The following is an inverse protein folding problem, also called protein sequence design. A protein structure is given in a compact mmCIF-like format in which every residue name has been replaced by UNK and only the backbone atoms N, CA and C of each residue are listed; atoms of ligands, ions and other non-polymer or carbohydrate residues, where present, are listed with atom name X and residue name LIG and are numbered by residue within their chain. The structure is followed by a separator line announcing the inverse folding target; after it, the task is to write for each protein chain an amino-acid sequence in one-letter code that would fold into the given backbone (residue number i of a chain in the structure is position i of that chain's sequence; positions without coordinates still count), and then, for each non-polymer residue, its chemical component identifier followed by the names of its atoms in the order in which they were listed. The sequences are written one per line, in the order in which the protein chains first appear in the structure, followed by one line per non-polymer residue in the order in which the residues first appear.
data_IF_767510154753
#
_entry.id   IF_767510154753
#
_cell.length_a   1.000
_cell.length_b   1.000
_cell.length_c   1.000
_cell.angle_alpha   90.00
_cell.angle_beta   90.00
_cell.angle_gamma   90.00
#
_symmetry.space_group_name_H-M   'P 1'
#
loop_
_entity.id
_entity.type
_entity.pdbx_description
1 polymer ?
#
# COMPACT_ATOMS: atom_id res chain seq x y z
N UNK A 1 -88.01 -11.75 2.69
CA UNK A 1 -87.59 -12.78 3.21
C UNK A 1 -87.02 -13.66 2.21
N UNK A 2 -85.74 -13.23 1.70
CA UNK A 2 -84.48 -14.57 0.76
C UNK A 2 -83.17 -13.67 1.16
N UNK A 3 -82.59 -13.87 1.94
CA UNK A 3 -81.10 -13.12 2.19
C UNK A 3 -80.11 -14.11 1.15
N UNK A 4 -79.70 -13.65 0.22
CA UNK A 4 -78.70 -14.30 -1.06
C UNK A 4 -77.10 -14.35 0.04
N UNK A 5 -76.91 -15.19 0.01
CA UNK A 5 -75.35 -15.63 0.97
C UNK A 5 -73.90 -14.55 0.84
N UNK A 6 -73.32 -14.23 1.05
CA UNK A 6 -72.08 -13.42 0.49
C UNK A 6 -70.75 -14.20 -0.14
N UNK A 7 -70.68 -14.08 -1.24
CA UNK A 7 -69.73 -14.62 -2.47
C UNK A 7 -68.33 -14.73 -1.46
N UNK A 8 -67.97 -16.06 -1.16
CA UNK A 8 -66.90 -15.84 -0.84
C UNK A 8 -65.53 -15.04 -1.57
N UNK A 9 -64.77 -13.89 -0.94
CA UNK A 9 -63.80 -14.14 -1.63
C UNK A 9 -62.56 -15.52 -2.42
N UNK A 10 -62.07 -15.32 -3.30
CA UNK A 10 -60.91 -16.67 -4.07
C UNK A 10 -59.87 -16.72 -2.47
N UNK A 11 -59.38 -17.68 -2.67
CA UNK A 11 -58.15 -18.04 -1.91
C UNK A 11 -56.92 -17.41 -2.82
N UNK A 12 -55.88 -16.63 -2.20
CA UNK A 12 -54.56 -16.06 -2.80
C UNK A 12 -53.95 -17.44 -3.40
N UNK A 13 -53.25 -17.44 -4.34
CA UNK A 13 -52.13 -18.65 -5.17
C UNK A 13 -51.27 -18.70 -4.23
N UNK A 14 -50.76 -20.56 -3.63
CA UNK A 14 -50.41 -20.45 -2.90
C UNK A 14 -49.05 -20.27 -3.27
N UNK A 15 -47.85 -19.45 -3.52
CA UNK A 15 -46.17 -19.16 -3.25
C UNK A 15 -45.33 -20.20 -3.44
N UNK A 16 -45.09 -21.23 -4.46
CA UNK A 16 -44.40 -22.35 -3.75
C UNK A 16 -42.94 -21.53 -3.13
N UNK A 17 -42.03 -22.40 -2.38
CA UNK A 17 -41.09 -22.06 -1.63
C UNK A 17 -39.86 -21.89 -3.03
N UNK A 18 -38.71 -20.85 -2.34
CA UNK A 18 -37.58 -20.41 -2.86
C UNK A 18 -37.03 -21.25 -3.62
N UNK A 19 -36.55 -20.42 -5.05
CA UNK A 19 -34.91 -21.34 -5.63
C UNK A 19 -34.74 -19.91 -5.70
N UNK A 20 -33.06 -20.03 -5.01
CA UNK A 20 -32.08 -18.39 -5.43
C UNK A 20 -30.90 -18.66 -6.89
N UNK A 21 -31.08 -17.57 -7.43
CA UNK A 21 -30.23 -18.12 -8.54
C UNK A 21 -29.27 -18.73 -8.32
N UNK A 22 -28.42 -19.27 -9.12
CA UNK A 22 -27.22 -19.86 -9.29
C UNK A 22 -26.35 -18.45 -9.22
N UNK A 23 -25.14 -18.87 -8.06
CA UNK A 23 -24.20 -17.63 -8.02
C UNK A 23 -23.24 -17.68 -9.29
N UNK A 24 -22.62 -16.44 -9.75
CA UNK A 24 -21.44 -16.41 -10.58
C UNK A 24 -20.36 -16.78 -10.18
N UNK A 25 -19.64 -17.83 -10.86
CA UNK A 25 -18.91 -18.75 -10.91
C UNK A 25 -17.53 -17.70 -10.35
N UNK A 26 -17.10 -18.36 -9.41
CA UNK A 26 -15.83 -17.93 -8.13
C UNK A 26 -14.31 -17.81 -9.43
N UNK A 27 -13.88 -17.01 -9.98
CA UNK A 27 -13.18 -16.96 -10.62
C UNK A 27 -11.88 -17.46 -9.56
N UNK A 28 -11.77 -18.26 -9.32
CA UNK A 28 -10.20 -18.70 -8.66
C UNK A 28 -9.27 -17.81 -9.21
N UNK A 29 -8.54 -17.56 -7.89
CA UNK A 29 -6.77 -16.73 -8.35
C UNK A 29 -6.05 -17.83 -9.39
N UNK A 30 -5.36 -17.28 -10.19
CA UNK A 30 -4.54 -17.84 -11.22
C UNK A 30 -3.13 -17.37 -10.72
N UNK A 31 -3.06 -18.15 -9.57
CA UNK A 31 -1.37 -18.26 -8.58
C UNK A 31 -1.20 -19.83 -9.81
N UNK A 32 0.67 -19.88 -10.10
CA UNK A 32 0.62 -20.30 -11.16
C UNK A 32 1.02 -20.48 -12.82
N UNK A 33 1.28 -19.59 -12.76
CA UNK A 33 2.12 -20.44 -14.61
C UNK A 33 3.76 -19.95 -14.25
N UNK A 34 4.65 -20.89 -14.55
CA UNK A 34 5.77 -20.95 -15.31
C UNK A 34 6.79 -20.44 -14.11
N UNK A 35 7.11 -21.85 -12.86
CA UNK A 35 8.35 -22.47 -12.67
C UNK A 35 9.02 -22.58 -14.05
N UNK A 36 9.93 -22.15 -14.44
CA UNK A 36 11.41 -22.37 -15.40
C UNK A 36 11.81 -21.52 -16.14
N UNK A 37 12.74 -20.58 -15.44
CA UNK A 37 13.83 -20.44 -15.44
C UNK A 37 14.70 -19.35 -14.33
N UNK A 38 15.21 -20.47 -13.93
CA UNK A 38 15.97 -20.33 -12.75
C UNK A 38 17.09 -20.40 -13.03
N UNK A 39 18.29 -19.96 -13.98
CA UNK A 39 19.30 -20.72 -13.90
C UNK A 39 20.37 -19.34 -15.20
N UNK A 40 20.05 -18.59 -15.63
CA UNK A 40 21.07 -17.60 -16.11
C UNK A 40 22.36 -17.22 -14.77
N UNK A 41 22.51 -17.46 -14.93
CA UNK A 41 24.13 -16.93 -14.09
C UNK A 41 24.15 -15.27 -14.73
N UNK A 42 24.08 -13.82 -14.02
CA UNK A 42 24.17 -13.13 -14.74
C UNK A 42 25.94 -12.73 -15.39
N UNK A 43 26.65 -13.55 -14.96
CA UNK A 43 28.06 -13.73 -15.30
C UNK A 43 28.25 -14.47 -15.89
N UNK A 44 27.80 -15.36 -16.96
CA UNK A 44 27.56 -15.65 -17.95
C UNK A 44 27.61 -15.39 -19.97
N UNK A 45 28.29 -14.01 -19.88
CA UNK A 45 28.41 -13.74 -21.25
C UNK A 45 29.07 -14.55 -22.31
N UNK A 46 29.00 -15.04 -22.90
CA UNK A 46 29.89 -15.45 -23.61
C UNK A 46 30.52 -14.79 -24.60
N UNK A 47 31.86 -15.09 -24.33
CA UNK A 47 32.93 -14.42 -25.08
C UNK A 47 32.91 -14.68 -26.48
N UNK A 48 32.90 -14.24 -27.19
CA UNK A 48 32.43 -14.32 -28.40
C UNK A 48 33.81 -13.60 -29.41
N UNK A 49 35.16 -13.66 -29.42
CA UNK A 49 35.98 -12.81 -29.44
C UNK A 49 35.47 -12.24 -31.07
N UNK A 50 35.28 -11.38 -31.21
CA UNK A 50 35.39 -10.39 -32.88
C UNK A 50 36.78 -9.81 -32.26
N UNK A 51 37.47 -10.36 -33.19
CA UNK A 51 38.73 -9.59 -33.59
C UNK A 51 38.35 -8.23 -34.73
N UNK A 52 38.75 -7.27 -33.89
CA UNK A 52 38.91 -5.79 -34.83
C UNK A 52 40.68 -5.16 -34.63
N UNK A 53 41.06 -6.10 -35.52
CA UNK A 53 42.14 -5.36 -36.50
C UNK A 53 42.76 -4.23 -35.88
N UNK A 54 43.97 -4.33 -35.46
CA UNK A 54 45.34 -3.09 -35.31
C UNK A 54 45.95 -2.59 -36.73
N UNK A 55 44.99 -1.50 -36.87
CA UNK A 55 45.51 -0.63 -37.82
C UNK A 55 47.29 -0.19 -37.26
N UNK A 56 48.10 -0.42 -37.74
CA UNK A 56 49.13 -0.14 -37.65
C UNK A 56 49.65 1.38 -38.27
N UNK A 57 50.57 2.33 -37.77
CA UNK A 57 50.53 3.53 -38.74
C UNK A 57 52.06 3.92 -38.23
N UNK A 58 53.04 3.59 -38.49
CA UNK A 58 54.44 3.70 -38.64
C UNK A 58 54.33 5.16 -39.30
N UNK A 59 55.57 5.55 -39.27
CA UNK A 59 55.83 7.11 -39.69
C UNK A 59 55.26 8.59 -39.19
N UNK A 60 55.97 9.18 -38.60
CA UNK A 60 57.06 10.34 -38.65
C UNK A 60 58.12 10.47 -37.40
N UNK A 61 59.13 10.71 -37.71
CA UNK A 61 60.16 11.80 -37.25
C UNK A 61 60.40 12.46 -36.15
N UNK A 62 61.33 12.37 -34.96
CA UNK A 62 61.14 13.20 -34.17
C UNK A 62 61.63 14.79 -34.86
N UNK A 63 61.10 15.98 -33.82
CA UNK A 63 61.64 17.40 -33.72
C UNK A 63 61.68 17.92 -32.71
N UNK A 64 62.90 17.24 -31.64
CA UNK A 64 63.27 18.06 -30.84
C UNK A 64 63.09 19.72 -30.64
N UNK A 65 62.19 19.98 -30.03
CA UNK A 65 62.65 21.47 -29.29
C UNK A 65 61.78 21.43 -27.57
N UNK A 66 62.55 21.38 -26.55
CA UNK A 66 62.01 21.81 -25.44
C UNK A 66 62.33 23.46 -25.67
N UNK A 67 60.77 23.56 -25.22
CA UNK A 67 60.27 24.94 -24.72
C UNK A 67 58.99 25.33 -23.31
N UNK A 68 59.72 25.57 -22.31
CA UNK A 68 58.87 25.19 -21.42
C UNK A 68 57.75 25.69 -21.35
N UNK A 69 57.05 25.41 -20.10
CA UNK A 69 55.83 26.31 -19.91
C UNK A 69 55.17 27.02 -20.07
N UNK A 70 54.48 26.61 -21.31
CA UNK A 70 52.62 26.60 -21.96
C UNK A 70 51.66 25.82 -21.22
N UNK A 71 51.00 27.21 -20.61
CA UNK A 71 49.74 26.44 -19.70
C UNK A 71 48.57 25.38 -20.79
N UNK A 72 48.85 24.69 -19.48
CA UNK A 72 47.52 24.27 -19.64
C UNK A 72 47.06 23.01 -18.54
N UNK A 73 46.25 23.36 -17.92
CA UNK A 73 45.90 23.07 -16.40
C UNK A 73 44.41 22.32 -17.48
N UNK A 74 44.88 20.80 -17.98
CA UNK A 74 43.88 20.02 -18.56
C UNK A 74 42.83 19.74 -17.45
N UNK A 75 41.75 20.34 -16.94
CA UNK A 75 40.64 20.29 -16.33
C UNK A 75 40.13 19.09 -17.14
N UNK A 76 40.75 18.09 -16.40
CA UNK A 76 40.11 16.69 -16.48
C UNK A 76 38.22 16.99 -16.66
N UNK A 77 37.69 16.89 -18.38
CA UNK A 77 36.46 17.07 -18.49
C UNK A 77 36.05 15.72 -17.63
N UNK A 78 34.96 16.05 -16.40
CA UNK A 78 34.00 15.09 -16.29
C UNK A 78 33.55 13.80 -17.32
N UNK A 79 33.64 12.77 -16.96
CA UNK A 79 33.42 11.87 -18.42
C UNK A 79 31.83 11.78 -18.59
N UNK A 80 31.04 12.14 -19.74
CA UNK A 80 30.02 12.17 -19.91
C UNK A 80 29.16 10.67 -19.62
N UNK A 81 29.58 9.74 -19.44
CA UNK A 81 29.48 8.21 -19.00
C UNK A 81 29.76 8.31 -17.72
N UNK A 82 30.54 8.99 -16.80
CA UNK A 82 30.57 9.21 -15.62
C UNK A 82 29.91 9.95 -14.66
N UNK A 83 29.69 10.67 -15.83
CA UNK A 83 28.44 12.00 -14.86
C UNK A 83 27.11 11.36 -14.57
N UNK A 84 26.57 10.01 -16.16
CA UNK A 84 25.63 8.89 -16.52
C UNK A 84 25.22 7.85 -15.40
N UNK A 85 26.79 7.26 -14.86
CA UNK A 85 26.66 6.03 -14.05
C UNK A 85 26.24 6.99 -12.62
N UNK A 86 27.01 8.34 -11.93
CA UNK A 86 26.45 8.75 -10.92
C UNK A 86 24.98 9.02 -10.93
N UNK A 87 24.55 9.84 -11.86
CA UNK A 87 23.10 9.88 -11.95
C UNK A 87 21.91 8.82 -11.85
N UNK A 88 22.38 7.67 -12.27
CA UNK A 88 21.85 6.20 -11.85
C UNK A 88 21.92 5.90 -10.90
N UNK A 89 23.01 5.94 -10.05
CA UNK A 89 23.63 5.41 -8.28
C UNK A 89 22.31 6.64 -7.50
N UNK A 90 22.65 7.85 -7.78
CA UNK A 90 21.55 8.35 -6.85
C UNK A 90 19.91 8.25 -7.37
N UNK A 91 19.74 8.25 -8.60
CA UNK A 91 18.51 7.54 -9.05
C UNK A 91 17.55 6.70 -7.85
N UNK A 92 19.05 5.31 -8.30
CA UNK A 92 18.31 4.33 -7.25
C UNK A 92 18.15 4.29 -5.75
N UNK A 93 19.21 5.36 -5.45
CA UNK A 93 18.93 5.38 -3.77
C UNK A 93 17.75 6.51 -3.88
N UNK A 94 17.81 7.33 -4.37
CA UNK A 94 16.63 8.45 -4.30
C UNK A 94 15.03 7.06 -4.30
N UNK A 95 15.04 6.28 -5.69
CA UNK A 95 14.21 5.44 -5.18
C UNK A 95 13.73 4.99 -4.17
N UNK A 96 14.74 3.96 -3.49
CA UNK A 96 14.93 2.98 -2.49
C UNK A 96 14.05 4.09 -1.06
N UNK A 97 14.87 4.84 -1.49
CA UNK A 97 14.59 5.98 0.37
C UNK A 97 13.32 6.82 0.22
N UNK A 98 12.77 7.04 -1.30
CA UNK A 98 11.53 7.16 -1.07
C UNK A 98 10.23 6.34 -0.86
N UNK A 99 10.25 5.05 -1.49
CA UNK A 99 9.79 4.77 -1.26
C UNK A 99 9.85 3.75 0.64
N UNK A 100 10.77 3.93 1.08
CA UNK A 100 11.28 3.36 2.46
C UNK A 100 10.31 4.52 3.36
N UNK A 101 10.77 5.87 2.72
CA UNK A 101 10.19 7.11 3.84
C UNK A 101 8.20 6.94 3.58
N UNK A 102 7.99 6.57 2.73
CA UNK A 102 6.59 6.11 2.11
C UNK A 102 6.35 5.12 3.11
N UNK A 103 6.74 4.04 3.55
CA UNK A 103 6.29 2.90 4.06
C UNK A 103 6.84 2.99 5.70
N UNK A 104 7.34 4.07 5.82
CA UNK A 104 7.50 4.01 7.37
C UNK A 104 6.53 5.34 7.98
N UNK A 105 5.91 6.56 6.93
CA UNK A 105 4.45 7.25 6.92
C UNK A 105 3.76 6.52 7.32
N UNK A 106 3.26 5.71 6.33
CA UNK A 106 2.07 4.69 6.15
C UNK A 106 2.24 4.45 8.04
N UNK A 107 2.66 3.29 8.23
CA UNK A 107 3.14 2.33 9.28
C UNK A 107 3.27 3.38 10.83
N UNK A 108 3.58 4.58 10.47
CA UNK A 108 3.23 5.50 11.93
C UNK A 108 1.83 5.97 11.91
N UNK A 109 1.27 6.18 10.71
CA UNK A 109 -0.11 6.55 10.92
C UNK A 109 -1.11 5.55 11.22
N UNK A 110 -1.06 4.09 11.25
CA UNK A 110 -1.26 3.05 10.98
C UNK A 110 -1.32 2.64 12.92
N UNK A 111 0.03 3.13 13.40
CA UNK A 111 0.55 3.38 14.59
C UNK A 111 -0.59 4.31 15.26
N UNK A 112 -0.64 5.50 14.85
CA UNK A 112 -1.58 6.55 15.37
C UNK A 112 -3.12 6.25 15.66
N UNK A 113 -3.53 5.56 14.73
CA UNK A 113 -4.92 5.13 14.54
C UNK A 113 -4.94 3.33 15.07
N UNK A 114 -4.13 2.54 16.28
CA UNK A 114 -4.01 1.70 16.40
C UNK A 114 -4.87 1.23 17.79
N UNK A 115 -6.15 0.09 17.31
CA UNK A 115 -7.08 -0.13 18.61
C UNK A 115 -6.29 0.11 20.03
N UNK A 116 -4.80 -0.19 20.38
CA UNK A 116 -4.06 -0.14 21.37
C UNK A 116 -3.88 1.72 21.85
N UNK A 117 -4.20 2.47 21.09
CA UNK A 117 -4.25 3.94 20.81
C UNK A 117 -5.79 4.01 21.48
N UNK A 118 -6.56 3.59 20.59
CA UNK A 118 -8.16 3.46 21.00
C UNK A 118 -8.10 3.59 22.59
N UNK A 119 -8.21 1.90 23.06
CA UNK A 119 -7.92 1.58 24.50
C UNK A 119 -7.69 2.70 25.12
N UNK A 120 -6.25 2.68 25.30
CA UNK A 120 -5.85 3.72 26.31
C UNK A 120 -6.29 4.95 26.58
N UNK A 121 -6.84 6.05 25.28
CA UNK A 121 -7.57 6.84 25.30
C UNK A 121 -9.07 6.75 25.79
N UNK A 122 -9.18 5.78 25.79
CA UNK A 122 -10.91 4.83 26.54
C UNK A 122 -10.28 4.64 27.91
N UNK A 123 -9.58 4.63 28.18
CA UNK A 123 -9.04 4.07 29.93
C UNK A 123 -9.14 5.40 30.84
N UNK A 124 -8.63 6.41 29.81
CA UNK A 124 -8.45 7.73 30.50
C UNK A 124 -9.69 8.58 30.86
N UNK A 125 -10.58 8.13 30.12
CA UNK A 125 -11.70 8.59 30.23
C UNK A 125 -12.78 8.50 31.13
N UNK A 126 -12.45 9.43 32.25
CA UNK A 126 -12.99 8.91 34.20
C UNK A 126 -15.07 9.29 33.89
N UNK A 127 -15.38 9.50 32.57
CA UNK A 127 -16.50 9.90 32.43
C UNK A 127 -17.53 8.48 32.01
N UNK A 128 -16.40 7.48 31.74
CA UNK A 128 -17.12 6.21 31.44
C UNK A 128 -17.19 5.54 32.60
N UNK A 129 -18.01 4.75 32.47
CA UNK A 129 -18.44 3.77 33.15
C UNK A 129 -17.57 2.15 32.80
N UNK A 130 -17.30 1.34 33.85
CA UNK A 130 -16.51 0.13 33.68
C UNK A 130 -17.29 -0.65 32.32
N UNK A 131 -18.55 -0.96 32.74
CA UNK A 131 -19.51 -1.36 31.56
C UNK A 131 -19.43 -0.67 30.71
N UNK A 132 -19.45 0.53 30.26
CA UNK A 132 -19.37 1.32 28.96
C UNK A 132 -18.30 1.31 28.48
N UNK A 133 -17.09 0.96 29.17
CA UNK A 133 -15.52 1.30 28.93
C UNK A 133 -15.59 -0.20 27.48
N UNK A 134 -16.68 -1.52 28.30
CA UNK A 134 -15.99 -2.70 27.61
C UNK A 134 -17.15 -2.84 26.51
N UNK A 135 -18.11 -2.16 27.01
CA UNK A 135 -18.84 -1.88 25.14
C UNK A 135 -18.03 -1.32 23.87
N UNK A 136 -17.22 -0.40 24.43
CA UNK A 136 -16.28 0.64 23.75
C UNK A 136 -14.89 -0.52 22.76
N UNK A 137 -14.70 -1.05 23.41
CA UNK A 137 -13.77 -1.99 22.97
C UNK A 137 -14.53 -2.77 21.96
N UNK A 138 -15.83 -3.02 21.74
CA UNK A 138 -16.58 -3.61 20.47
C UNK A 138 -16.71 -2.84 19.60
N UNK A 139 -16.67 -1.21 19.96
CA UNK A 139 -17.03 -0.63 18.65
C UNK A 139 -15.44 -0.43 18.02
N UNK A 140 -14.63 -0.49 18.82
CA UNK A 140 -13.41 -0.28 18.07
C UNK A 140 -12.69 -1.58 17.21
N UNK A 141 -13.61 -2.70 17.04
CA UNK A 141 -13.54 -3.55 16.25
C UNK A 141 -13.16 -3.13 14.75
N UNK A 142 -14.12 -2.13 14.56
CA UNK A 142 -14.53 -1.49 13.49
C UNK A 142 -13.12 -0.74 13.17
N UNK A 143 -12.08 -0.85 12.38
CA UNK A 143 -10.81 0.61 12.14
C UNK A 143 -11.44 2.08 11.76
N UNK A 144 -12.94 1.58 11.20
CA UNK A 144 -13.11 3.49 10.61
C UNK A 144 -13.65 4.07 12.36
N UNK A 145 -14.54 3.02 12.95
CA UNK A 145 -14.70 3.65 14.48
C UNK A 145 -13.23 4.13 14.94
N UNK A 146 -12.19 3.47 15.14
CA UNK A 146 -11.69 3.82 16.09
C UNK A 146 -10.71 5.16 15.26
N UNK A 147 -10.28 5.08 14.43
CA UNK A 147 -10.03 6.13 13.29
C UNK A 147 -10.87 7.62 13.25
N UNK A 148 -11.93 7.49 13.53
CA UNK A 148 -13.04 8.69 13.81
C UNK A 148 -13.20 8.81 15.13
N UNK A 149 -12.83 7.80 15.85
CA UNK A 149 -12.55 8.61 17.65
C UNK A 149 -11.25 9.17 17.69
N UNK A 150 -10.35 8.30 17.00
CA UNK A 150 -8.90 8.86 17.46
C UNK A 150 -8.81 10.82 16.58
N UNK A 151 -9.17 10.66 15.41
CA UNK A 151 -9.03 11.83 14.75
C UNK A 151 -9.92 13.27 15.40
N UNK A 152 -11.16 12.78 16.07
CA UNK A 152 -11.67 13.90 16.96
C UNK A 152 -10.93 14.38 18.07
N UNK A 153 -11.11 15.61 17.80
CA UNK A 153 -9.77 16.59 18.19
C UNK A 153 -10.91 16.91 19.66
N UNK A 154 -11.63 17.33 19.84
CA UNK A 154 -12.64 17.75 20.61
C UNK A 154 -13.02 16.59 21.61
N UNK A 155 -12.71 16.70 22.21
CA UNK A 155 -12.80 15.57 23.63
C UNK A 155 -14.61 14.89 24.34
N UNK A 156 -15.14 16.46 24.31
CA UNK A 156 -16.56 16.19 24.58
C UNK A 156 -17.73 15.38 23.06
N UNK A 157 -16.98 16.41 21.93
CA UNK A 157 -17.48 15.61 20.61
C UNK A 157 -16.97 13.91 20.63
N UNK A 158 -15.63 13.94 20.67
CA UNK A 158 -15.52 12.52 21.29
C UNK A 158 -16.32 11.47 21.78
N UNK A 159 -16.55 11.83 22.93
CA UNK A 159 -17.21 11.13 24.08
C UNK A 159 -18.59 11.12 23.31
N UNK A 160 -19.24 12.24 23.01
CA UNK A 160 -20.43 12.06 23.22
C UNK A 160 -21.04 11.27 21.66
N UNK A 161 -20.05 11.17 20.92
CA UNK A 161 -20.16 10.35 19.73
C UNK A 161 -19.98 9.12 20.41
N UNK A 162 -18.68 8.15 21.49
CA UNK A 162 -18.60 7.40 22.08
C UNK A 162 -20.18 6.40 22.15
N UNK A 163 -20.09 7.53 23.62
CA UNK A 163 -21.71 7.22 24.01
C UNK A 163 -22.93 6.84 23.36
N UNK A 164 -22.93 7.41 21.92
CA UNK A 164 -24.08 7.17 20.72
C UNK A 164 -23.68 5.86 20.33
N UNK A 165 -22.43 5.39 20.08
CA UNK A 165 -21.77 4.13 19.46
C UNK A 165 -22.54 2.92 20.59
N UNK A 166 -22.14 3.11 21.53
CA UNK A 166 -22.37 2.16 23.07
C UNK A 166 -23.57 1.81 23.23
N UNK A 167 -24.38 3.15 23.31
CA UNK A 167 -25.34 3.02 23.57
C UNK A 167 -26.57 1.79 22.49
N UNK A 168 -26.40 2.21 20.67
CA UNK A 168 -26.46 1.61 19.90
C UNK A 168 -26.17 -0.38 20.01
N UNK A 169 -25.20 -0.52 20.20
CA UNK A 169 -24.72 -1.71 20.97
C UNK A 169 -25.33 -2.34 22.07
N UNK A 170 -25.30 -1.43 23.00
CA UNK A 170 -26.38 -2.51 24.07
C UNK A 170 -27.71 -2.34 23.95
N UNK A 171 -28.46 -1.36 23.11
CA UNK A 171 -29.89 -1.60 22.67
C UNK A 171 -29.84 -2.75 21.64
N UNK A 172 -28.95 -3.12 20.92
CA UNK A 172 -29.26 -4.28 20.11
C UNK A 172 -28.90 -5.59 20.66
N UNK A 173 -28.72 -5.91 21.65
CA UNK A 173 -27.91 -7.09 22.88
C UNK A 173 -29.64 -7.42 23.77
N UNK A 174 -30.50 -6.86 23.85
CA UNK A 174 -31.97 -6.95 24.26
C UNK A 174 -33.17 -7.56 23.75
#
# INVERSE_FOLDING_TARGET
MQVDPPSAPAPPPLVAPAVPPPAPPVERSNFEQSSSHLGANPFASSFDGQQTSNAHNEHNEAQDSRQEEGGSGRKRKQSHMGSALEGYVEYKKSQTSKTLQALEERKRRDEEFSVENCVDQVDAMIELTDEEKSYALDVFESETHGKIFITTKNPNVQLMWLKRKIRVLMGSTT
#
